data_IF_081449228424
#
_entry.id   IF_081449228424
#
_cell.length_a   1.000
_cell.length_b   1.000
_cell.length_c   1.000
_cell.angle_alpha   90.00
_cell.angle_beta   90.00
_cell.angle_gamma   90.00
#
_symmetry.space_group_name_H-M   'P 1'
#
loop_
_entity.id
_entity.type
_entity.pdbx_description
1 polymer ?
#
# COMPACT_ATOMS: atom_id res chain seq x y z
N UNK A 1 23.21 0.22 -17.77
CA UNK A 1 22.02 1.11 -17.19
C UNK A 1 21.44 -0.59 -16.01
N UNK A 2 21.72 -0.02 -14.85
CA UNK A 2 21.50 -1.26 -13.88
C UNK A 2 19.98 -1.06 -13.62
N UNK A 3 19.19 -1.74 -14.47
CA UNK A 3 17.68 -2.23 -13.63
C UNK A 3 18.59 -2.83 -12.12
N UNK A 4 18.51 -1.78 -11.23
CA UNK A 4 18.78 -2.43 -9.83
C UNK A 4 17.13 -2.78 -9.23
N UNK A 5 16.96 -4.05 -9.81
CA UNK A 5 15.59 -4.49 -9.25
C UNK A 5 15.80 -5.03 -7.98
N UNK A 6 15.13 -4.29 -6.84
CA UNK A 6 15.15 -4.57 -5.73
C UNK A 6 14.12 -5.96 -5.39
N UNK A 7 15.63 -6.91 -5.24
CA UNK A 7 14.95 -8.48 -4.75
C UNK A 7 13.69 -8.00 -3.92
N UNK A 8 12.59 -8.95 -3.78
CA UNK A 8 11.75 -9.27 -3.10
C UNK A 8 10.62 -8.03 -2.84
N UNK A 9 10.54 -6.57 -3.06
CA UNK A 9 10.23 -5.39 -3.12
C UNK A 9 9.57 -5.15 -4.70
N UNK A 10 10.09 -5.39 -5.06
CA UNK A 10 9.65 -4.93 -6.83
C UNK A 10 8.15 -5.83 -7.35
N UNK A 11 7.41 -4.69 -7.51
CA UNK A 11 5.98 -5.72 -8.40
C UNK A 11 5.94 -5.27 -9.46
N UNK A 12 5.27 -5.87 -10.62
CA UNK A 12 4.88 -5.94 -11.93
C UNK A 12 4.15 -4.53 -11.91
N UNK A 13 3.08 -4.60 -11.22
CA UNK A 13 1.74 -3.79 -11.40
C UNK A 13 2.02 -2.75 -9.90
N UNK A 14 2.04 -1.33 -10.11
CA UNK A 14 2.92 -0.25 -8.79
C UNK A 14 0.96 0.06 -8.52
N UNK A 15 0.79 0.17 -7.34
CA UNK A 15 -0.34 1.43 -7.06
C UNK A 15 0.18 2.47 -7.39
N UNK A 16 -0.25 3.38 -8.17
CA UNK A 16 -0.34 5.01 -8.35
C UNK A 16 -1.64 5.67 -7.45
N UNK A 17 -1.04 6.65 -6.74
CA UNK A 17 -1.91 7.49 -5.89
C UNK A 17 -1.68 9.33 -6.43
N UNK A 18 -2.50 9.59 -6.52
CA UNK A 18 -2.50 11.30 -6.24
C UNK A 18 -1.37 11.98 -5.38
N UNK A 19 -0.66 12.74 -5.69
CA UNK A 19 0.25 13.34 -4.30
C UNK A 19 -0.42 14.63 -3.35
N UNK A 20 -0.51 14.87 -2.32
CA UNK A 20 -1.34 16.06 -1.79
C UNK A 20 -2.59 15.64 -1.51
N UNK A 21 -3.19 14.19 -1.87
CA UNK A 21 -4.59 14.26 -1.66
C UNK A 21 -5.07 13.47 -0.39
N UNK A 22 -6.23 13.53 0.04
CA UNK A 22 -6.54 12.49 1.11
C UNK A 22 -7.01 11.42 0.26
N UNK A 23 -6.53 10.29 0.53
CA UNK A 23 -6.96 8.85 0.07
C UNK A 23 -7.69 8.22 0.99
N UNK A 24 -9.11 7.59 1.04
CA UNK A 24 -9.51 6.28 1.84
C UNK A 24 -8.79 5.24 0.98
N UNK A 25 -8.34 4.35 1.83
CA UNK A 25 -8.15 3.19 1.56
C UNK A 25 -9.37 2.08 1.99
N UNK A 26 -9.41 0.81 1.48
CA UNK A 26 -10.75 0.18 2.08
C UNK A 26 -9.86 -0.92 1.63
N UNK A 27 -9.73 -2.18 2.64
CA UNK A 27 -8.48 -3.38 2.97
C UNK A 27 -9.53 -4.14 3.74
N UNK A 28 -9.34 -5.35 2.65
CA UNK A 28 -10.24 -6.63 2.91
C UNK A 28 -9.14 -7.83 2.44
N UNK A 29 -9.51 -9.14 2.61
CA UNK A 29 -9.03 -10.27 2.38
C UNK A 29 -10.26 -11.16 1.77
N UNK A 30 -9.78 -12.17 0.14
CA UNK A 30 -10.50 -13.14 -0.02
C UNK A 30 -10.40 -14.69 1.15
N UNK A 31 -9.54 -14.98 1.24
CA UNK A 31 -8.61 -16.00 1.37
C UNK A 31 -8.30 -16.21 3.33
N UNK A 32 -7.24 -15.98 3.49
CA UNK A 32 -7.05 -16.18 4.92
C UNK A 32 -6.48 -14.54 5.52
N UNK A 33 -6.03 -14.41 6.50
CA UNK A 33 -5.60 -13.04 7.30
C UNK A 33 -4.23 -12.31 6.49
N UNK A 34 -3.80 -11.38 6.00
CA UNK A 34 -2.88 -10.59 5.21
C UNK A 34 -2.93 -9.37 6.23
N UNK A 35 -1.66 -8.57 6.03
CA UNK A 35 -1.80 -7.27 6.88
C UNK A 35 -0.64 -6.39 5.43
N UNK A 36 -1.26 -5.28 5.54
CA UNK A 36 -1.14 -4.34 3.87
C UNK A 36 -0.61 -3.08 4.96
N UNK A 37 0.83 -2.45 4.08
CA UNK A 37 1.61 -1.94 4.93
C UNK A 37 2.42 -0.84 4.20
N UNK A 38 2.77 0.41 4.24
CA UNK A 38 3.43 1.18 4.00
C UNK A 38 4.58 1.79 4.48
N UNK A 39 6.04 1.44 5.06
CA UNK A 39 6.29 1.62 6.76
C UNK A 39 6.64 3.13 6.79
N UNK A 40 7.19 3.52 5.17
CA UNK A 40 7.07 5.04 5.17
C UNK A 40 6.31 6.32 4.95
N UNK A 41 4.96 5.55 5.20
CA UNK A 41 3.79 6.37 5.17
C UNK A 41 3.21 6.12 6.68
N UNK A 42 3.90 5.14 7.18
CA UNK A 42 3.17 4.60 9.10
C UNK A 42 1.95 4.16 8.79
N UNK A 43 1.47 3.55 7.96
CA UNK A 43 -0.29 2.82 8.08
C UNK A 43 0.71 1.16 7.67
N UNK A 44 -0.19 0.75 8.57
CA UNK A 44 -0.47 -0.89 8.71
C UNK A 44 -1.51 -1.13 8.85
N UNK A 45 -2.38 -2.03 7.99
CA UNK A 45 -3.94 -2.25 8.17
C UNK A 45 -4.38 -4.26 7.93
N UNK A 46 -4.81 -4.97 8.62
CA UNK A 46 -4.70 -6.03 9.00
C UNK A 46 -6.40 -6.31 7.76
N UNK A 47 -5.84 -6.95 6.54
CA UNK A 47 -7.16 -7.43 5.30
C UNK A 47 -7.43 -9.26 5.84
N UNK A 48 -8.35 -9.01 7.11
CA UNK A 48 -9.30 -9.83 7.49
C UNK A 48 -10.65 -10.29 6.11
N UNK A 49 -10.76 -11.76 6.16
CA UNK A 49 -12.25 -12.18 5.18
C UNK A 49 -13.19 -11.69 6.04
N UNK A 50 -14.24 -11.51 5.15
CA UNK A 50 -15.28 -10.77 5.70
C UNK A 50 -15.46 -9.41 6.25
N UNK A 51 -14.85 -8.98 6.42
CA UNK A 51 -14.53 -7.15 7.14
C UNK A 51 -13.43 -6.26 6.09
N UNK A 52 -14.46 -5.42 6.04
CA UNK A 52 -13.65 -4.01 5.29
C UNK A 52 -13.29 -3.12 6.56
N UNK A 53 -12.16 -2.56 6.31
CA UNK A 53 -11.15 -2.10 7.16
C UNK A 53 -10.93 -1.02 6.49
N UNK A 54 -10.97 0.29 7.12
CA UNK A 54 -11.27 1.42 6.42
C UNK A 54 -9.52 2.23 6.99
N UNK A 55 -9.10 2.76 5.97
CA UNK A 55 -7.79 4.48 6.98
C UNK A 55 -7.47 5.29 5.81
N UNK A 56 -7.28 6.45 5.75
CA UNK A 56 -7.09 7.32 5.24
C UNK A 56 -5.09 7.14 4.87
N UNK A 57 -4.72 7.78 3.39
CA UNK A 57 -3.56 7.46 3.48
C UNK A 57 -3.11 9.29 2.46
N UNK A 58 -2.26 10.16 3.00
CA UNK A 58 -1.71 11.20 2.18
C UNK A 58 -0.12 11.50 1.95
N UNK A 59 0.07 11.46 0.57
CA UNK A 59 1.50 11.32 0.46
C UNK A 59 2.40 12.85 0.48
N UNK A 60 2.94 13.30 1.08
CA UNK A 60 3.47 14.51 1.40
C UNK A 60 4.73 14.70 0.32
N UNK A 61 5.20 13.74 -0.62
CA UNK A 61 6.47 13.29 -1.11
C UNK A 61 5.99 12.82 -2.31
N UNK A 62 5.89 13.51 -3.67
CA UNK A 62 6.36 12.61 -5.13
C UNK A 62 7.79 11.06 -4.63
N UNK A 63 7.32 10.03 -4.99
CA UNK A 63 8.62 9.24 -5.25
C UNK A 63 7.61 7.50 -5.06
N UNK A 64 8.65 6.69 -4.99
CA UNK A 64 8.20 4.95 -4.87
C UNK A 64 8.34 4.78 -3.48
N UNK A 65 7.26 4.28 -2.75
CA UNK A 65 7.13 3.94 -1.05
C UNK A 65 7.68 2.76 -0.81
#
# INVERSE_FOLDING_TARGET
NTNENFRLIEVDNKMIIPFKMNIRLLISSEDVIHSWTIPSLGIKIDAIPGRMNQSNIMSNRPGMF
#
